data_IF_496067740706
#
_entry.id   IF_496067740706
#
_cell.length_a   1.000
_cell.length_b   1.000
_cell.length_c   1.000
_cell.angle_alpha   90.00
_cell.angle_beta   90.00
_cell.angle_gamma   90.00
#
_symmetry.space_group_name_H-M   'P 1'
#
loop_
_entity.id
_entity.type
_entity.pdbx_description
1 polymer ?
#
# COMPACT_ATOMS: atom_id res chain seq x y z
N UNK A 1 -6.36 0.54 -13.85
CA UNK A 1 -7.48 1.60 -13.92
C UNK A 1 -6.63 2.74 -14.33
N UNK A 2 -7.13 3.76 -15.10
CA UNK A 2 -6.71 5.02 -14.58
C UNK A 2 -7.80 5.75 -14.59
N UNK A 3 -7.37 6.66 -13.19
CA UNK A 3 -8.63 8.03 -13.18
C UNK A 3 -8.21 9.28 -13.74
N UNK A 4 -9.04 11.06 -13.51
CA UNK A 4 -8.47 12.01 -13.51
C UNK A 4 -7.46 11.95 -12.90
N UNK A 5 -6.54 11.45 -12.19
CA UNK A 5 -5.82 12.29 -11.13
C UNK A 5 -4.10 11.00 -11.81
N UNK A 6 -4.83 9.65 -12.62
CA UNK A 6 -3.46 8.75 -13.11
C UNK A 6 -3.97 7.60 -12.28
N UNK A 7 -2.88 6.70 -11.95
CA UNK A 7 -2.96 5.00 -11.74
C UNK A 7 -2.44 5.03 -10.14
N UNK A 8 -3.60 5.08 -9.35
CA UNK A 8 -3.57 4.87 -8.24
C UNK A 8 -3.26 2.96 -8.02
N UNK A 9 -2.38 2.87 -7.24
CA UNK A 9 -1.99 2.01 -6.23
C UNK A 9 -1.28 2.00 -4.91
N UNK A 10 -1.49 1.10 -4.19
CA UNK A 10 -0.93 0.81 -2.91
C UNK A 10 0.20 -0.02 -2.91
N UNK A 11 1.50 0.25 -3.05
CA UNK A 11 2.67 -0.61 -2.59
C UNK A 11 2.65 -1.14 -1.26
N UNK A 12 2.81 -2.18 -1.00
CA UNK A 12 3.09 -2.92 0.54
C UNK A 12 4.26 -3.50 0.40
N UNK A 13 5.28 -2.88 1.31
CA UNK A 13 6.86 -3.57 1.09
C UNK A 13 6.62 -3.99 2.44
N UNK A 14 7.47 -5.11 2.13
CA UNK A 14 8.47 -5.66 3.43
C UNK A 14 9.34 -5.72 3.44
N UNK A 15 9.79 -5.16 4.81
CA UNK A 15 10.78 -4.82 5.21
C UNK A 15 11.46 -6.28 5.87
N UNK A 16 12.63 -6.38 6.20
CA UNK A 16 13.86 -7.48 7.16
C UNK A 16 14.66 -6.56 8.35
N UNK A 17 14.31 -6.69 9.35
CA UNK A 17 14.93 -5.84 10.34
C UNK A 17 15.74 -6.93 11.37
N UNK A 18 16.84 -6.37 12.00
CA UNK A 18 17.54 -7.86 12.90
C UNK A 18 17.12 -6.74 14.22
N UNK A 19 16.41 -7.50 15.37
CA UNK A 19 16.09 -6.41 16.66
C UNK A 19 17.83 -6.27 17.17
N UNK A 20 18.06 -5.27 17.79
CA UNK A 20 18.85 -4.81 18.48
C UNK A 20 19.34 -5.60 19.91
N UNK A 21 18.39 -6.80 20.18
CA UNK A 21 18.78 -7.44 21.30
C UNK A 21 18.75 -9.20 20.79
N UNK A 22 19.08 -9.37 19.55
CA UNK A 22 19.23 -10.55 18.68
C UNK A 22 20.15 -11.32 19.22
N UNK A 23 20.21 -12.36 19.73
CA UNK A 23 21.57 -13.40 20.60
C UNK A 23 22.31 -13.47 19.30
N UNK A 24 22.29 -13.42 18.29
CA UNK A 24 22.80 -13.87 16.66
C UNK A 24 22.86 -12.61 15.82
N UNK A 25 22.80 -11.53 15.81
CA UNK A 25 22.77 -10.40 14.87
C UNK A 25 23.44 -11.06 13.72
N UNK A 26 24.72 -11.49 13.42
CA UNK A 26 25.38 -11.99 12.34
C UNK A 26 24.69 -13.56 11.53
N UNK A 27 23.86 -13.92 12.40
CA UNK A 27 23.39 -15.02 11.91
C UNK A 27 22.35 -14.79 11.19
N UNK A 28 21.30 -13.70 11.70
CA UNK A 28 20.17 -12.53 10.85
C UNK A 28 20.91 -12.13 9.77
N UNK A 29 21.68 -11.53 9.89
CA UNK A 29 22.36 -10.87 8.16
C UNK A 29 22.39 -11.63 7.41
N UNK A 30 22.91 -12.76 7.71
CA UNK A 30 23.04 -14.30 7.04
C UNK A 30 21.71 -14.48 6.45
N UNK A 31 20.49 -14.62 7.56
CA UNK A 31 19.16 -14.98 6.34
C UNK A 31 18.92 -14.05 5.84
N UNK A 32 18.85 -12.44 6.32
CA UNK A 32 18.53 -11.61 5.21
C UNK A 32 19.39 -11.86 3.86
N UNK A 33 20.39 -11.61 4.04
CA UNK A 33 21.29 -12.24 2.49
C UNK A 33 20.90 -13.19 1.80
N UNK A 34 20.20 -14.60 2.22
CA UNK A 34 19.70 -15.57 1.69
C UNK A 34 18.08 -15.24 1.16
N UNK A 35 17.76 -15.09 2.05
CA UNK A 35 15.99 -14.60 1.82
C UNK A 35 16.01 -13.23 0.55
N UNK A 36 16.93 -12.33 0.20
CA UNK A 36 17.38 -11.43 -0.62
C UNK A 36 17.86 -11.90 -2.17
N UNK A 37 17.98 -13.00 -1.91
CA UNK A 37 19.28 -13.50 -3.42
C UNK A 37 17.68 -13.81 -4.80
N UNK A 38 18.24 -13.50 -5.76
CA UNK A 38 17.10 -13.68 -6.85
C UNK A 38 16.50 -15.03 -6.97
N UNK A 39 17.26 -16.17 -6.36
CA UNK A 39 16.54 -17.31 -6.54
C UNK A 39 15.41 -17.46 -5.19
N UNK A 40 15.54 -17.23 -4.23
CA UNK A 40 14.79 -17.09 -2.83
C UNK A 40 13.87 -15.90 -3.17
N UNK A 41 14.13 -15.15 -3.83
CA UNK A 41 12.96 -14.13 -4.09
C UNK A 41 12.27 -14.20 -5.46
N UNK A 42 12.63 -15.27 -6.23
CA UNK A 42 12.02 -15.74 -7.44
C UNK A 42 11.04 -17.03 -6.89
N UNK A 43 11.26 -18.08 -6.35
CA UNK A 43 10.20 -18.52 -5.32
C UNK A 43 9.14 -18.33 -4.48
N UNK A 44 9.76 -17.24 -3.88
CA UNK A 44 8.43 -15.79 -3.46
C UNK A 44 7.72 -15.56 -4.78
N UNK A 45 7.99 -14.92 -5.21
CA UNK A 45 7.29 -14.66 -6.34
C UNK A 45 5.86 -15.94 -7.40
N UNK A 46 6.93 -16.87 -7.20
CA UNK A 46 6.02 -17.76 -7.96
C UNK A 46 5.19 -18.82 -6.90
N UNK A 47 5.60 -18.38 -5.84
CA UNK A 47 4.53 -19.72 -5.14
C UNK A 47 3.75 -18.52 -4.35
N UNK A 48 3.87 -17.30 -3.80
CA UNK A 48 3.17 -16.51 -3.13
C UNK A 48 2.54 -15.20 -3.71
N UNK A 49 3.05 -14.91 -4.84
CA UNK A 49 3.06 -13.53 -5.72
C UNK A 49 3.70 -12.52 -5.03
N UNK A 50 4.75 -12.64 -4.26
CA UNK A 50 4.98 -11.52 -4.04
C UNK A 50 6.07 -10.85 -4.57
N UNK A 51 6.26 -9.45 -4.92
CA UNK A 51 6.87 -9.55 -6.40
C UNK A 51 8.57 -8.90 -5.75
N UNK A 52 9.93 -9.51 -6.81
CA UNK A 52 10.75 -9.28 -6.06
C UNK A 52 11.09 -7.98 -5.73
N UNK A 53 12.47 -7.50 -5.14
CA UNK A 53 12.88 -5.83 -4.65
C UNK A 53 14.58 -5.92 -5.36
N UNK A 54 15.06 -7.00 -5.79
CA UNK A 54 15.99 -7.25 -6.45
C UNK A 54 16.32 -7.77 -7.76
N UNK A 55 17.15 -7.18 -8.51
CA UNK A 55 17.27 -7.54 -10.54
C UNK A 55 17.84 -8.93 -10.13
N UNK A 56 17.33 -9.27 -11.44
CA UNK A 56 18.44 -10.57 -12.03
C UNK A 56 17.08 -12.01 -11.73
N UNK A 57 16.38 -11.68 -11.10
CA UNK A 57 14.91 -12.85 -11.13
C UNK A 57 14.45 -13.52 -12.40
N UNK A 58 14.54 -14.67 -12.45
CA UNK A 58 13.85 -15.45 -13.64
C UNK A 58 12.68 -15.51 -13.82
N UNK A 59 11.98 -14.36 -14.71
CA UNK A 59 10.18 -14.52 -14.81
C UNK A 59 9.94 -15.23 -16.26
N UNK A 60 11.07 -16.38 -16.73
CA UNK A 60 10.18 -16.72 -17.96
C UNK A 60 9.60 -18.16 -17.64
N UNK A 61 9.06 -18.17 -16.84
CA UNK A 61 8.17 -19.68 -16.55
C UNK A 61 7.66 -19.41 -15.45
N UNK A 62 6.91 -18.25 -14.49
CA UNK A 62 5.70 -17.84 -14.16
C UNK A 62 4.61 -19.00 -14.68
N UNK A 63 3.95 -19.34 -13.12
CA UNK A 63 2.37 -19.84 -13.35
C UNK A 63 1.78 -18.55 -14.16
N UNK A 64 0.98 -19.12 -15.23
CA UNK A 64 0.17 -18.54 -16.09
C UNK A 64 -0.55 -17.05 -14.98
N UNK A 65 -1.12 -17.57 -14.06
CA UNK A 65 -1.87 -16.11 -13.23
C UNK A 65 -0.64 -15.60 -12.61
N UNK A 66 0.23 -15.76 -12.29
CA UNK A 66 1.79 -14.90 -11.52
C UNK A 66 2.35 -14.32 -12.75
N UNK A 67 2.24 -14.68 -13.51
CA UNK A 67 3.10 -13.53 -15.01
C UNK A 67 1.56 -12.93 -15.51
N UNK A 68 0.37 -13.28 -15.69
CA UNK A 68 -0.20 -12.24 -15.60
C UNK A 68 -0.54 -11.33 -14.65
N UNK A 69 -0.36 -11.87 -13.59
CA UNK A 69 -0.07 -10.02 -12.08
C UNK A 69 1.28 -9.83 -12.26
N UNK A 70 2.02 -10.11 -12.79
CA UNK A 70 3.79 -9.44 -12.94
C UNK A 70 3.71 -8.41 -14.11
N UNK A 71 2.71 -8.59 -15.57
CA UNK A 71 2.45 -7.64 -16.68
C UNK A 71 1.81 -6.38 -15.86
N UNK A 72 0.91 -6.96 -15.24
CA UNK A 72 -0.13 -5.93 -14.84
C UNK A 72 0.52 -5.09 -13.69
N UNK A 73 0.88 -5.35 -13.02
CA UNK A 73 2.10 -4.33 -11.73
C UNK A 73 3.19 -3.93 -12.55
N UNK A 74 3.85 -4.05 -13.39
CA UNK A 74 5.34 -3.71 -14.38
C UNK A 74 4.23 -2.53 -15.09
N UNK A 75 3.27 -2.79 -15.87
CA UNK A 75 2.43 -1.87 -16.20
C UNK A 75 1.78 -0.72 -15.96
N UNK A 76 1.80 -1.43 -14.29
CA UNK A 76 1.17 -0.14 -13.73
C UNK A 76 2.15 0.81 -12.80
N UNK A 77 2.87 0.30 -12.03
CA UNK A 77 4.01 0.90 -11.88
C UNK A 77 5.24 1.92 -12.64
N UNK A 78 5.30 1.32 -13.49
CA UNK A 78 6.16 1.88 -14.81
C UNK A 78 5.45 2.98 -15.52
N UNK A 79 4.05 3.40 -15.38
CA UNK A 79 3.31 4.20 -16.51
C UNK A 79 3.90 5.74 -15.76
N UNK A 80 3.90 6.39 -16.61
CA UNK A 80 3.92 7.88 -16.61
C UNK A 80 3.68 8.54 -15.41
N UNK A 81 2.06 7.99 -15.30
CA UNK A 81 0.94 8.56 -14.63
C UNK A 81 0.90 7.45 -13.43
N UNK A 82 1.50 6.73 -12.86
CA UNK A 82 2.15 6.08 -11.81
C UNK A 82 1.82 6.68 -10.58
N UNK A 83 0.70 6.40 -9.68
CA UNK A 83 0.49 7.14 -8.07
C UNK A 83 0.01 6.43 -7.15
N UNK A 84 1.56 6.06 -6.46
CA UNK A 84 2.03 5.38 -5.54
C UNK A 84 1.38 6.19 -4.32
N UNK A 85 0.57 5.10 -3.89
CA UNK A 85 -0.19 5.24 -2.36
C UNK A 85 0.23 5.09 -1.02
N UNK A 86 0.56 5.75 -0.62
CA UNK A 86 1.25 5.13 0.93
C UNK A 86 0.02 4.61 1.98
N UNK A 87 0.63 3.50 2.77
CA UNK A 87 -0.23 3.45 3.44
C UNK A 87 -0.56 4.77 4.79
N UNK A 88 -1.88 4.60 5.49
CA UNK A 88 -1.94 5.46 6.38
C UNK A 88 -0.92 5.68 7.47
N UNK A 89 -0.26 6.85 7.65
CA UNK A 89 0.36 7.19 9.04
C UNK A 89 -0.28 7.96 9.75
N UNK A 90 0.53 8.49 11.12
CA UNK A 90 0.07 9.22 11.91
C UNK A 90 -1.29 8.92 12.86
N UNK A 91 -2.17 7.76 12.44
CA UNK A 91 -3.04 7.63 12.85
C UNK A 91 -3.28 6.88 14.52
N UNK A 92 -1.68 6.13 14.88
CA UNK A 92 -1.65 5.96 15.73
C UNK A 92 -2.73 4.32 16.01
N UNK A 93 -3.58 4.21 17.46
CA UNK A 93 -4.27 3.24 17.44
C UNK A 93 -5.61 3.79 16.60
N UNK A 94 -6.26 4.72 16.28
CA UNK A 94 -7.16 4.76 15.53
C UNK A 94 -6.86 4.47 13.90
N UNK A 95 -5.87 3.79 13.23
CA UNK A 95 -5.71 3.61 12.52
C UNK A 95 -7.07 2.18 11.94
N UNK A 96 -7.54 1.78 12.85
CA UNK A 96 -8.62 1.08 12.69
C UNK A 96 -9.87 2.01 11.55
N UNK A 97 -10.03 3.25 12.20
CA UNK A 97 -10.99 3.79 11.68
C UNK A 97 -11.43 4.01 10.59
N UNK A 98 -10.23 4.85 9.64
CA UNK A 98 -10.25 5.24 8.91
C UNK A 98 -10.61 3.90 7.04
N UNK A 99 -10.39 2.57 7.99
CA UNK A 99 -11.03 1.62 7.00
C UNK A 99 -12.35 1.39 7.32
N UNK A 100 -13.33 2.04 8.36
CA UNK A 100 -14.18 1.19 8.63
C UNK A 100 -15.11 2.72 7.70
N UNK A 101 -14.72 4.29 7.85
CA UNK A 101 -15.06 5.25 6.66
C UNK A 101 -14.98 4.66 5.22
N UNK A 102 -14.45 3.97 4.98
CA UNK A 102 -14.21 3.83 3.59
C UNK A 102 -14.95 2.65 3.45
N UNK A 103 -15.04 1.74 4.04
CA UNK A 103 -16.12 0.62 4.21
C UNK A 103 -17.41 1.01 4.04
N UNK A 104 -17.65 2.29 4.80
CA UNK A 104 -19.38 2.76 5.08
C UNK A 104 -19.20 3.60 3.79
N UNK A 105 -18.60 4.05 3.10
CA UNK A 105 -18.82 4.48 1.84
C UNK A 105 -19.23 4.40 0.71
N UNK A 106 -18.58 2.51 0.95
CA UNK A 106 -18.61 1.56 -0.20
C UNK A 106 -20.31 0.63 0.20
N UNK A 107 -20.67 0.57 1.30
CA UNK A 107 -21.64 0.11 1.80
C UNK A 107 -22.95 1.25 1.41
N UNK A 108 -22.53 2.03 2.08
CA UNK A 108 -23.79 3.23 1.32
C UNK A 108 -23.91 3.67 0.09
N UNK A 109 -22.91 3.91 -0.64
CA UNK A 109 -23.05 4.09 -2.42
C UNK A 109 -23.67 2.60 -3.22
N UNK A 110 -22.69 1.63 -3.09
CA UNK A 110 -22.70 0.42 -3.55
C UNK A 110 -23.44 -0.36 -3.40
N UNK A 111 -24.20 -1.00 -2.22
CA UNK A 111 -25.03 -1.87 -1.55
C UNK A 111 -26.47 -1.31 -1.16
N UNK A 112 -26.46 -0.06 -0.96
CA UNK A 112 -27.51 0.69 -0.16
C UNK A 112 -28.22 1.68 -1.39
N UNK A 113 -27.37 2.30 -2.27
CA UNK A 113 -27.56 2.92 -3.17
C UNK A 113 -27.81 4.86 -3.08
N UNK A 114 -27.04 4.70 -1.75
CA UNK A 114 -27.70 6.59 -1.30
C UNK A 114 -26.93 7.23 -2.25
N UNK A 115 -27.46 8.56 -1.95
CA UNK A 115 -26.77 9.54 -3.48
C UNK A 115 -24.95 9.80 -3.22
N UNK A 116 -24.30 9.33 -4.11
CA UNK A 116 -22.67 9.48 -3.63
C UNK A 116 -21.66 10.93 -3.29
N UNK A 117 -22.91 12.01 -3.31
CA UNK A 117 -22.07 13.27 -3.16
C UNK A 117 -22.38 13.45 -1.66
N UNK A 118 -23.51 13.30 -1.32
CA UNK A 118 -23.96 12.99 0.00
C UNK A 118 -23.24 11.95 0.92
N UNK A 119 -23.02 10.88 1.08
CA UNK A 119 -22.05 10.33 1.30
C UNK A 119 -20.60 10.77 1.48
N UNK A 120 -20.27 11.14 0.33
CA UNK A 120 -19.04 11.39 0.24
C UNK A 120 -18.31 12.43 0.97
N UNK A 121 -18.93 13.80 1.17
CA UNK A 121 -19.41 14.81 2.33
C UNK A 121 -19.47 14.31 3.57
N UNK A 122 -20.69 13.62 4.00
CA UNK A 122 -20.67 13.18 5.29
C UNK A 122 -19.09 11.94 5.66
N UNK A 123 -18.61 11.10 4.70
CA UNK A 123 -17.24 10.20 5.06
C UNK A 123 -16.60 11.29 5.20
N UNK A 124 -16.21 12.18 4.11
CA UNK A 124 -15.00 13.08 4.09
C UNK A 124 -14.70 13.83 5.35
N UNK A 125 -16.34 14.45 5.83
CA UNK A 125 -16.31 15.28 7.26
C UNK A 125 -15.90 14.81 8.80
N UNK A 126 -16.17 13.39 8.47
CA UNK A 126 -15.78 12.12 9.23
C UNK A 126 -14.07 11.61 9.60
N UNK A 127 -13.64 11.71 7.95
CA UNK A 127 -12.37 11.49 7.96
C UNK A 127 -11.85 13.02 8.64
N UNK A 128 -11.65 13.81 7.83
CA UNK A 128 -11.39 15.26 9.11
C UNK A 128 -11.34 15.37 9.97
N UNK A 129 -12.45 15.15 10.79
CA UNK A 129 -12.20 14.84 12.44
C UNK A 129 -11.62 13.56 12.72
N UNK A 130 -11.41 12.52 12.04
CA UNK A 130 -10.18 12.13 12.59
C UNK A 130 -8.62 12.42 12.61
N UNK A 131 -8.42 13.09 11.26
CA UNK A 131 -7.32 14.11 10.95
C UNK A 131 -7.22 14.83 12.50
N UNK A 132 -8.04 15.92 12.39
CA UNK A 132 -7.71 17.09 13.03
C UNK A 132 -7.68 16.26 14.79
N UNK A 133 -8.02 15.12 15.03
CA UNK A 133 -7.91 14.84 16.36
C UNK A 133 -6.78 13.70 16.98
N UNK A 134 -6.11 13.23 15.60
CA UNK A 134 -4.86 12.56 15.76
C UNK A 134 -3.80 13.62 15.40
N UNK A 135 -4.18 14.96 14.91
CA UNK A 135 -2.48 15.46 14.28
C UNK A 135 -1.95 14.15 12.85
N UNK A 136 -2.96 13.69 12.66
CA UNK A 136 -2.64 12.52 11.59
C UNK A 136 -1.86 13.84 10.57
N UNK A 137 -0.41 13.73 9.82
CA UNK A 137 -0.04 14.90 8.34
C UNK A 137 -0.89 14.27 7.47
N UNK A 138 -0.63 14.88 6.54
CA UNK A 138 -0.79 14.74 5.34
C UNK A 138 0.49 13.54 4.44
N UNK A 139 0.21 12.26 4.13
CA UNK A 139 0.92 11.43 3.45
C UNK A 139 0.88 10.79 2.05
N UNK A 140 2.37 10.82 1.02
CA UNK A 140 2.03 10.91 0.31
C UNK A 140 1.13 9.79 -0.89
N UNK A 141 0.34 10.08 -1.76
CA UNK A 141 0.47 11.22 -2.64
C UNK A 141 0.63 12.64 -2.55
N UNK A 142 -0.51 12.94 -1.50
CA UNK A 142 -0.81 14.31 -1.27
C UNK A 142 0.40 15.01 -0.30
N UNK A 143 0.37 16.51 -1.08
CA UNK A 143 1.74 17.32 -0.47
C UNK A 143 2.23 17.23 1.09
N UNK A 144 2.71 17.16 1.87
CA UNK A 144 3.12 17.73 2.98
C UNK A 144 2.18 18.38 3.70
N UNK A 145 1.37 17.81 4.79
CA UNK A 145 1.01 18.94 5.59
C UNK A 145 1.68 19.79 6.72
N UNK A 146 1.54 20.94 6.93
CA UNK A 146 1.61 21.44 8.40
C UNK A 146 0.45 21.51 9.52
N UNK A 147 0.68 20.41 10.48
CA UNK A 147 -0.74 19.99 10.74
C UNK A 147 -1.65 18.74 10.42
N UNK A 148 -2.42 18.53 10.92
CA UNK A 148 -3.25 18.15 10.21
C UNK A 148 -3.65 17.86 8.57
N UNK A 149 -3.91 16.91 8.00
CA UNK A 149 -4.35 16.51 6.70
C UNK A 149 -5.68 17.52 6.69
N UNK A 150 -5.87 18.01 5.65
CA UNK A 150 -6.83 18.77 5.10
C UNK A 150 -7.38 17.38 3.76
N UNK A 151 -8.72 17.29 4.15
CA UNK A 151 -9.84 16.64 3.18
C UNK A 151 -10.11 17.44 1.87
N UNK A 152 -9.97 17.25 0.59
CA UNK A 152 -9.83 17.98 -0.68
C UNK A 152 -11.46 17.30 -1.41
#
# INVERSE_FOLDING_TARGET
>A
PAGPAGRGFMPVIVGLGIPNTAPDPEGGAKLIDYLTTPEVQGQILEQLGFFPVVSGVDTSNLPAGIALEADAVELQSSSSDALPALLPVGLGERGGEINQIYRNAFDRIVLEGEDIQTVLDEEGANLQALFDETGAPCWSPDPPSDGPCQVE
#
